data_IF_557154165828
#
_entry.id   IF_557154165828
#
_cell.length_a   1.000
_cell.length_b   1.000
_cell.length_c   1.000
_cell.angle_alpha   90.00
_cell.angle_beta   90.00
_cell.angle_gamma   90.00
#
_symmetry.space_group_name_H-M   'P 1'
#
loop_
_entity.id
_entity.type
_entity.pdbx_description
1 polymer ?
#
# COMPACT_ATOMS: atom_id res chain seq x y z
N UNK A 1 1.29 -26.96 -13.46
CA UNK A 1 -0.30 -26.78 -14.20
C UNK A 1 -1.40 -27.54 -14.96
N UNK A 2 -0.46 -28.76 -15.70
CA UNK A 2 -1.27 -28.92 -17.02
C UNK A 2 -2.39 -29.97 -16.09
N UNK A 3 -2.36 -29.70 -14.62
CA UNK A 3 -3.56 -30.98 -14.44
C UNK A 3 -4.85 -30.30 -14.01
N UNK A 4 -4.82 -28.76 -13.84
CA UNK A 4 -5.97 -27.61 -13.20
C UNK A 4 -6.91 -27.76 -14.59
N UNK A 5 -8.78 -27.71 -14.16
CA UNK A 5 -9.00 -27.31 -14.72
C UNK A 5 -9.09 -25.81 -15.36
N UNK A 6 -9.17 -25.36 -16.12
CA UNK A 6 -9.41 -23.63 -16.59
C UNK A 6 -10.29 -22.66 -15.39
N UNK A 7 -11.34 -23.49 -15.07
CA UNK A 7 -11.83 -22.93 -13.62
C UNK A 7 -11.15 -23.05 -12.54
N UNK A 8 -10.31 -24.16 -12.42
CA UNK A 8 -9.45 -24.50 -11.23
C UNK A 8 -8.35 -23.27 -11.29
N UNK A 9 -7.67 -23.53 -12.16
CA UNK A 9 -7.06 -22.03 -12.47
C UNK A 9 -6.89 -20.94 -12.00
N UNK A 10 -8.23 -20.19 -12.96
CA UNK A 10 -8.90 -19.20 -12.32
C UNK A 10 -9.03 -18.63 -10.53
N UNK A 11 -10.03 -19.78 -10.16
CA UNK A 11 -10.04 -19.90 -8.96
C UNK A 11 -8.84 -19.92 -8.16
N UNK A 12 -7.91 -20.27 -8.39
CA UNK A 12 -6.55 -20.69 -7.62
C UNK A 12 -6.05 -18.83 -7.43
N UNK A 13 -5.58 -18.85 -8.95
CA UNK A 13 -5.33 -17.57 -8.95
C UNK A 13 -6.02 -16.25 -8.23
N UNK A 14 -6.89 -16.21 -8.10
CA UNK A 14 -7.55 -14.91 -7.60
C UNK A 14 -7.39 -15.25 -6.20
N UNK A 15 -7.53 -17.01 -5.23
CA UNK A 15 -7.25 -16.86 -3.98
C UNK A 15 -5.60 -16.51 -3.64
N UNK A 16 -4.59 -16.72 -4.53
CA UNK A 16 -3.15 -16.15 -4.77
C UNK A 16 -2.92 -14.61 -4.46
N UNK A 17 -3.45 -14.02 -5.32
CA UNK A 17 -4.18 -12.75 -4.90
C UNK A 17 -4.74 -12.34 -4.02
N UNK A 18 -5.88 -12.85 -3.21
CA UNK A 18 -5.67 -12.29 -1.65
C UNK A 18 -4.81 -12.55 -0.88
N UNK A 19 -4.00 -14.30 -1.29
CA UNK A 19 -3.28 -14.23 -0.22
C UNK A 19 -2.35 -13.06 -0.34
N UNK A 20 -1.65 -12.94 -1.51
CA UNK A 20 -0.46 -11.45 -1.54
C UNK A 20 -0.92 -10.75 -0.96
N UNK A 21 -1.74 -9.88 -1.03
CA UNK A 21 -2.80 -8.68 -0.26
C UNK A 21 -2.64 -8.86 1.13
N UNK A 22 -3.06 -10.09 1.86
CA UNK A 22 -2.44 -10.10 3.11
C UNK A 22 -1.67 -9.88 3.66
N UNK A 23 -0.47 -11.33 2.75
CA UNK A 23 1.05 -10.91 3.23
C UNK A 23 1.65 -9.92 3.00
N UNK A 24 0.95 -8.60 2.25
CA UNK A 24 1.82 -7.52 2.28
C UNK A 24 1.18 -6.71 3.20
N UNK A 25 0.33 -6.87 3.78
CA UNK A 25 -0.28 -5.78 4.82
C UNK A 25 0.48 -6.76 6.19
N UNK A 26 1.06 -7.57 6.68
CA UNK A 26 1.89 -8.16 7.51
C UNK A 26 3.14 -7.87 7.18
N UNK A 27 3.86 -7.46 5.67
CA UNK A 27 5.00 -6.97 5.26
C UNK A 27 5.09 -5.15 6.01
N UNK A 28 3.97 -4.98 5.39
CA UNK A 28 3.82 -3.05 6.36
C UNK A 28 3.59 -2.88 7.36
N UNK A 29 2.93 -4.12 8.30
CA UNK A 29 3.29 -4.29 9.98
C UNK A 29 4.97 -4.28 10.32
N UNK A 30 5.54 -5.19 10.02
CA UNK A 30 6.61 -5.01 9.93
C UNK A 30 7.85 -4.40 9.76
N UNK A 31 7.36 -3.60 8.49
CA UNK A 31 8.09 -2.74 8.33
C UNK A 31 8.17 -1.41 9.32
N UNK A 32 6.25 -1.02 10.08
CA UNK A 32 6.23 -0.26 10.86
C UNK A 32 7.32 -0.41 12.26
N UNK A 33 7.30 -1.60 12.64
CA UNK A 33 7.71 -2.01 13.43
C UNK A 33 9.09 -1.91 13.48
N UNK A 34 10.15 -2.23 11.90
CA UNK A 34 11.97 -1.99 11.67
C UNK A 34 11.42 -0.34 12.05
N UNK A 35 10.31 0.51 11.30
CA UNK A 35 10.82 1.98 11.49
C UNK A 35 10.85 2.19 13.06
N UNK A 36 9.97 1.97 13.78
CA UNK A 36 9.52 2.50 14.98
C UNK A 36 10.75 2.02 15.98
N UNK A 37 11.55 0.74 16.21
CA UNK A 37 12.77 -0.06 16.66
C UNK A 37 13.81 0.78 15.95
N UNK A 38 13.85 1.41 15.05
CA UNK A 38 15.04 2.22 14.17
C UNK A 38 16.05 0.90 13.96
N UNK A 39 15.77 -0.45 13.58
CA UNK A 39 16.58 -1.35 13.12
C UNK A 39 16.94 -1.64 12.08
N UNK A 40 16.68 -0.81 11.03
CA UNK A 40 17.46 -0.60 9.61
C UNK A 40 18.40 0.82 9.92
N UNK A 41 18.70 1.84 11.37
CA UNK A 41 19.77 2.44 12.00
C UNK A 41 20.78 1.35 12.55
N UNK A 42 20.32 0.00 13.24
CA UNK A 42 20.97 -0.74 13.84
C UNK A 42 21.97 -1.82 13.16
N UNK A 43 21.60 -1.58 11.98
CA UNK A 43 21.99 -2.36 10.71
C UNK A 43 22.94 -1.67 9.82
N UNK A 44 23.15 -0.57 9.86
CA UNK A 44 24.07 0.75 9.24
C UNK A 44 23.37 1.14 7.67
N UNK A 45 22.03 1.23 8.05
CA UNK A 45 21.47 1.85 6.80
C UNK A 45 21.06 3.37 7.19
N UNK A 46 21.20 4.11 6.41
CA UNK A 46 21.05 5.50 6.58
C UNK A 46 19.36 6.02 6.39
N UNK A 47 18.70 5.07 6.55
CA UNK A 47 17.42 4.96 6.30
C UNK A 47 16.38 3.77 6.43
N UNK A 48 15.29 3.78 6.35
CA UNK A 48 13.93 2.94 6.27
C UNK A 48 14.01 2.73 4.67
N UNK A 49 14.16 3.50 3.93
CA UNK A 49 14.34 3.77 2.74
C UNK A 49 15.39 2.70 1.78
N UNK A 50 16.58 3.50 2.30
CA UNK A 50 17.91 2.32 1.87
C UNK A 50 17.81 1.25 2.66
N UNK A 51 17.48 0.55 3.74
CA UNK A 51 16.99 -0.81 4.01
C UNK A 51 16.72 -1.42 3.51
N UNK A 52 14.73 -1.07 2.71
CA UNK A 52 14.12 -1.54 1.80
C UNK A 52 14.58 -1.92 0.26
N UNK A 53 15.68 -0.98 0.17
CA UNK A 53 16.20 -1.12 -1.36
C UNK A 53 17.46 -1.92 -1.22
N UNK A 54 18.07 -1.93 -0.38
CA UNK A 54 19.37 -2.36 -0.55
C UNK A 54 19.32 -3.82 0.52
N UNK A 55 18.68 -3.60 1.45
CA UNK A 55 18.33 -5.18 2.23
C UNK A 55 17.66 -5.74 1.66
N UNK A 56 16.45 -5.43 1.49
CA UNK A 56 14.86 -6.21 0.94
C UNK A 56 14.76 -6.50 -0.96
N UNK A 57 15.79 -6.07 -1.64
CA UNK A 57 15.83 -5.60 -2.97
C UNK A 57 14.69 -5.11 -3.24
N UNK A 58 13.51 -4.37 -2.82
CA UNK A 58 13.00 -3.80 -3.62
C UNK A 58 13.41 -2.35 -4.65
N UNK A 59 12.87 -2.48 -5.67
CA UNK A 59 13.22 -1.28 -6.40
C UNK A 59 12.62 0.02 -5.79
N UNK A 60 13.07 1.17 -6.13
CA UNK A 60 12.91 2.03 -5.25
C UNK A 60 11.58 3.00 -5.37
N UNK A 61 10.45 2.41 -6.19
CA UNK A 61 9.36 2.41 -6.87
C UNK A 61 8.42 1.98 -5.57
N UNK A 62 8.92 0.55 -5.46
CA UNK A 62 8.22 -0.44 -4.98
C UNK A 62 8.75 0.02 -3.17
N UNK A 63 10.06 0.47 -2.78
CA UNK A 63 10.11 0.98 -1.41
C UNK A 63 9.23 2.46 -0.92
N UNK A 64 9.29 2.91 -2.16
CA UNK A 64 8.31 3.76 -1.66
C UNK A 64 7.02 3.67 -1.47
N UNK A 65 6.39 3.03 -1.95
CA UNK A 65 4.77 2.71 -2.06
C UNK A 65 4.49 2.00 -0.87
N UNK A 66 5.16 1.69 -0.66
CA UNK A 66 5.27 0.08 0.87
C UNK A 66 5.37 1.62 2.28
N UNK A 67 6.16 2.45 1.79
CA UNK A 67 6.63 3.26 3.22
C UNK A 67 5.26 3.96 3.16
N UNK A 68 4.76 4.44 2.20
CA UNK A 68 3.76 5.86 1.86
C UNK A 68 2.73 4.70 2.81
N UNK A 69 2.30 3.17 2.28
CA UNK A 69 1.09 2.40 2.97
C UNK A 69 1.34 2.45 3.69
N UNK A 70 2.05 1.91 4.77
CA UNK A 70 2.37 2.02 6.06
C UNK A 70 2.70 3.09 6.98
N UNK A 71 3.04 4.08 6.61
CA UNK A 71 2.67 5.22 7.20
C UNK A 71 1.16 5.76 6.93
N UNK A 72 0.42 5.63 6.12
CA UNK A 72 -1.04 6.02 5.83
C UNK A 72 -1.68 4.56 7.32
N UNK A 73 -1.70 3.36 7.03
CA UNK A 73 -2.17 2.40 7.95
C UNK A 73 -1.32 2.90 9.25
N UNK A 74 -0.55 3.32 9.82
CA UNK A 74 0.12 3.88 10.99
C UNK A 74 -0.72 5.41 10.96
N UNK A 75 -1.22 6.00 10.39
CA UNK A 75 -2.12 7.73 11.19
C UNK A 75 -4.01 7.21 10.73
N UNK A 76 -4.34 6.01 10.16
CA UNK A 76 -5.75 5.26 10.03
C UNK A 76 -5.36 4.45 10.47
N UNK A 77 -5.23 3.60 11.50
CA UNK A 77 -5.52 2.00 12.11
C UNK A 77 -6.87 1.61 11.20
N UNK A 78 -7.60 1.97 11.30
CA UNK A 78 -9.29 1.94 11.19
C UNK A 78 -9.56 1.12 9.47
N UNK A 79 -8.48 1.38 8.17
CA UNK A 79 -8.05 0.93 7.40
C UNK A 79 -6.86 0.52 7.43
N UNK A 80 -7.00 -0.76 8.33
CA UNK A 80 -6.20 -1.41 8.12
C UNK A 80 -6.16 -2.99 7.38
N UNK A 81 -7.24 -3.12 7.29
CA UNK A 81 -7.90 -4.10 7.02
C UNK A 81 -9.24 -4.56 5.65
N UNK A 82 -9.17 -2.71 4.89
CA UNK A 82 -9.57 -3.04 3.83
C UNK A 82 -8.43 -3.13 2.66
N UNK A 83 -9.04 -3.88 1.39
CA UNK A 83 -8.79 -4.27 0.16
C UNK A 83 -8.27 -3.26 -0.60
N UNK A 84 -7.18 -2.32 -0.44
CA UNK A 84 -6.99 -1.16 -1.08
C UNK A 84 -5.45 -1.80 -2.00
N UNK A 85 -5.32 -1.34 -3.16
CA UNK A 85 -4.15 -1.76 -3.74
C UNK A 85 -2.82 -0.59 -3.37
N UNK A 86 -1.63 -1.66 -3.18
CA UNK A 86 -0.42 -0.51 -2.94
C UNK A 86 -0.46 0.60 -3.58
N UNK A 87 -1.07 0.87 -5.00
CA UNK A 87 -0.12 1.82 -6.04
C UNK A 87 -1.82 2.72 -5.33
N UNK A 88 -2.67 2.72 -5.29
CA UNK A 88 -3.74 3.55 -4.67
C UNK A 88 -3.73 4.32 -3.69
N UNK A 89 -3.15 3.46 -2.06
CA UNK A 89 -2.83 3.34 -1.32
C UNK A 89 -1.60 4.56 -1.08
N UNK A 90 -0.69 4.45 -2.00
CA UNK A 90 0.58 5.42 -2.37
C UNK A 90 0.08 6.91 -2.87
N UNK A 91 -0.49 6.82 -3.67
CA UNK A 91 -1.75 7.98 -4.37
C UNK A 91 -2.54 8.78 -3.48
N UNK A 92 -3.25 7.90 -2.64
CA UNK A 92 -4.25 8.31 -1.30
C UNK A 92 -3.15 9.55 -0.84
N UNK A 93 -2.44 8.67 -0.58
CA UNK A 93 -0.90 9.58 0.34
C UNK A 93 -0.68 10.24 0.19
N UNK A 94 0.04 10.73 -1.34
CA UNK A 94 0.02 11.49 -1.84
C UNK A 94 -0.59 12.87 -2.14
N UNK A 95 -2.10 12.97 -2.60
CA UNK A 95 -2.94 13.71 -2.73
C UNK A 95 -3.73 14.35 -0.96
N UNK A 96 -3.50 13.30 -0.17
CA UNK A 96 -3.29 13.32 1.39
C UNK A 96 -2.26 14.39 1.95
N UNK A 97 -1.25 14.75 1.24
CA UNK A 97 0.01 15.57 1.29
C UNK A 97 -0.20 17.07 0.86
N UNK A 98 -1.13 16.76 -0.05
CA UNK A 98 -1.10 18.32 -1.07
C UNK A 98 -1.88 18.71 -0.73
N UNK A 99 -3.58 17.99 -0.13
CA UNK A 99 -4.81 19.01 0.64
C UNK A 99 -4.93 18.75 1.63
N UNK A 100 -4.97 19.45 2.90
CA UNK A 100 -5.70 19.14 4.41
C UNK A 100 -6.66 18.30 4.24
N UNK A 101 -7.01 16.80 4.32
CA UNK A 101 -8.23 16.15 4.78
C UNK A 101 -8.26 16.08 6.06
N UNK A 102 -9.37 15.82 6.61
CA UNK A 102 -9.83 15.46 7.47
C UNK A 102 -9.43 13.74 8.17
N UNK A 103 -9.21 13.51 9.49
CA UNK A 103 -8.98 11.74 9.33
C UNK A 103 -10.67 10.88 8.97
N UNK A 104 -11.65 11.48 9.05
CA UNK A 104 -12.62 11.45 8.98
C UNK A 104 -12.88 10.85 6.93
N UNK A 105 -12.45 12.25 6.70
CA UNK A 105 -12.27 12.32 4.98
C UNK A 105 -11.45 11.29 4.51
N UNK A 106 -10.49 11.14 5.02
CA UNK A 106 -9.53 10.38 4.76
C UNK A 106 -9.94 8.68 4.55
N UNK A 107 -10.46 8.58 5.53
CA UNK A 107 -11.17 7.08 6.08
C UNK A 107 -12.34 6.72 4.63
N UNK A 108 -13.12 7.91 4.22
CA UNK A 108 -14.65 7.96 3.43
C UNK A 108 -13.58 7.50 1.84
N UNK A 109 -12.51 8.36 1.61
CA UNK A 109 -11.86 8.11 -0.15
C UNK A 109 -10.98 6.79 0.20
N UNK A 110 -9.93 6.36 1.31
CA UNK A 110 -9.74 4.83 1.73
C UNK A 110 -10.51 3.72 1.09
N UNK A 111 -11.99 3.93 1.60
CA UNK A 111 -13.11 2.91 1.54
C UNK A 111 -13.81 2.87 0.21
N UNK A 112 -13.32 4.07 -0.71
CA UNK A 112 -13.94 4.14 -1.79
C UNK A 112 -13.17 3.55 -2.88
N UNK A 113 -11.54 3.45 -2.68
CA UNK A 113 -10.68 3.20 -3.24
C UNK A 113 -10.65 1.56 -2.53
N UNK A 114 -11.57 0.54 -1.99
CA UNK A 114 -11.32 -1.17 -2.33
C UNK A 114 -11.58 -1.88 -3.15
N UNK A 115 -11.09 -2.21 -3.37
CA UNK A 115 -11.12 -3.10 -4.45
C UNK A 115 -11.48 -2.47 -5.78
N UNK A 116 -10.40 -1.05 -5.71
CA UNK A 116 -11.14 -0.62 -7.20
C UNK A 116 -9.06 -0.73 -8.07
N UNK A 117 -9.48 -0.64 -9.07
CA UNK A 117 -8.39 -0.83 -10.11
C UNK A 117 -7.64 0.14 -9.90
N UNK A 118 -6.21 0.63 -10.34
CA UNK A 118 -5.78 1.93 -10.57
C UNK A 118 -6.21 2.98 -11.17
N UNK A 119 -6.60 2.77 -12.12
CA UNK A 119 -7.80 3.79 -13.13
C UNK A 119 -8.78 4.18 -12.96
N UNK A 120 -9.60 3.31 -11.59
CA UNK A 120 -10.84 4.09 -11.44
C UNK A 120 -10.55 4.62 -9.77
N UNK A 121 -9.40 4.30 -9.11
CA UNK A 121 -8.76 5.16 -8.12
C UNK A 121 -8.23 6.15 -8.83
N UNK A 122 -7.75 6.48 -9.38
CA UNK A 122 -7.37 7.64 -10.33
C UNK A 122 -8.44 8.64 -10.28
N UNK A 123 -9.49 7.97 -10.63
CA UNK A 123 -10.94 8.83 -10.94
C UNK A 123 -11.77 9.11 -9.95
N UNK A 124 -11.50 8.62 -8.80
CA UNK A 124 -11.94 8.45 -7.15
C UNK A 124 -11.07 9.92 -6.61
N UNK A 125 -9.88 9.67 -6.48
CA UNK A 125 -8.77 10.65 -6.44
C UNK A 125 -8.96 12.03 -7.10
N UNK A 126 -9.11 11.83 -8.30
CA UNK A 126 -9.77 13.21 -8.86
C UNK A 126 -10.54 13.87 -8.56
N UNK A 127 -11.45 13.43 -7.99
CA UNK A 127 -12.95 14.27 -7.76
C UNK A 127 -12.22 15.11 -6.08
N UNK A 128 -11.49 14.57 -5.22
CA UNK A 128 -11.18 14.65 -4.39
C UNK A 128 -10.06 15.58 -4.06
N UNK A 129 -9.23 15.50 -5.03
CA UNK A 129 -7.61 16.02 -5.49
C UNK A 129 -6.96 16.31 -6.48
N UNK A 130 -7.33 17.26 -7.48
CA UNK A 130 -7.26 17.24 -8.99
C UNK A 130 -5.96 17.35 -9.00
N UNK A 131 -4.97 17.12 -9.81
CA UNK A 131 -3.63 17.18 -10.34
C UNK A 131 -4.13 18.77 -11.36
N UNK A 132 -3.17 19.44 -10.76
CA UNK A 132 -2.79 20.94 -11.15
C UNK A 132 -2.50 20.45 -13.03
N UNK A 133 -3.06 21.67 -13.82
CA UNK A 133 -2.47 21.45 -15.13
C UNK A 133 -0.90 21.06 -15.50
#
# INVERSE_FOLDING_TARGET
>A
MQHLTDKALLEETENLVRKERQLLGVILRHLREIERRRLFSALGYSSLFTYCVERLKFSEDEACRRISAMRLHRELPEVEDIQVSLTNLSRAESAFRREKFTREKKITILRELENKSVREGEKILAQYAPRPP
#
